data_IF_921199518038
#
_entry.id   IF_921199518038
#
_cell.length_a   1.000
_cell.length_b   1.000
_cell.length_c   1.000
_cell.angle_alpha   90.00
_cell.angle_beta   90.00
_cell.angle_gamma   90.00
#
_symmetry.space_group_name_H-M   'P 1'
#
loop_
_entity.id
_entity.type
_entity.pdbx_description
1 polymer ?
#
# COMPACT_ATOMS: atom_id res chain seq x y z
N UNK A 1 -44.52 -2.64 11.68
CA UNK A 1 -43.82 -3.97 10.97
C UNK A 1 -42.66 -3.30 10.37
N UNK A 2 -43.56 -2.97 8.99
CA UNK A 2 -42.00 -2.39 7.89
C UNK A 2 -41.15 -1.78 8.25
N UNK A 3 -41.23 -0.25 9.22
CA UNK A 3 -40.09 0.37 9.38
C UNK A 3 -39.24 -0.25 10.74
N UNK A 4 -39.70 -1.39 11.59
CA UNK A 4 -39.14 -1.62 12.10
C UNK A 4 -37.81 -3.20 11.32
N UNK A 5 -38.28 -3.12 10.31
CA UNK A 5 -37.57 -4.42 9.12
C UNK A 5 -36.83 -3.35 8.22
N UNK A 6 -36.61 -2.26 8.15
CA UNK A 6 -35.85 -1.07 7.62
C UNK A 6 -34.66 -0.91 8.08
N UNK A 7 -34.98 -0.35 9.88
CA UNK A 7 -34.26 -0.08 10.87
C UNK A 7 -33.76 -1.30 10.83
N UNK A 8 -33.72 -2.45 11.20
CA UNK A 8 -33.07 -3.78 10.68
C UNK A 8 -32.31 -4.11 9.99
N UNK A 9 -33.02 -3.81 9.16
CA UNK A 9 -32.39 -3.97 7.41
C UNK A 9 -30.64 -3.27 7.56
N UNK A 10 -30.72 -1.67 7.75
CA UNK A 10 -30.38 -0.47 7.58
C UNK A 10 -29.11 -0.82 9.28
N UNK A 11 -29.53 -1.34 10.27
CA UNK A 11 -28.27 -1.38 10.88
C UNK A 11 -27.97 -3.03 10.83
N UNK A 12 -27.94 -3.43 10.42
CA UNK A 12 -27.46 -4.61 9.89
C UNK A 12 -26.42 -4.51 8.67
N UNK A 13 -27.17 -3.39 7.50
CA UNK A 13 -26.05 -2.68 6.77
C UNK A 13 -25.20 -1.92 7.55
N UNK A 14 -25.21 -1.45 8.92
CA UNK A 14 -23.95 -1.41 9.88
C UNK A 14 -23.14 -2.75 9.53
N UNK A 15 -22.76 -3.22 8.82
CA UNK A 15 -22.13 -4.61 8.49
C UNK A 15 -20.73 -4.67 9.11
N UNK A 16 -20.45 -5.34 10.44
CA UNK A 16 -19.06 -5.53 10.88
C UNK A 16 -17.76 -4.63 10.41
N UNK A 17 -18.01 -3.09 10.63
CA UNK A 17 -16.85 -2.67 10.47
C UNK A 17 -15.42 -1.91 10.87
N UNK A 18 -14.91 -2.75 10.26
CA UNK A 18 -13.42 -3.12 10.95
C UNK A 18 -12.75 -1.45 10.85
N UNK A 19 -12.93 -1.03 12.91
CA UNK A 19 -12.22 -0.23 13.24
C UNK A 19 -10.70 0.18 12.81
N UNK A 20 -9.86 -0.94 13.35
CA UNK A 20 -8.44 -0.78 13.40
C UNK A 20 -8.48 -0.71 11.68
N UNK A 21 -9.00 -1.33 10.89
CA UNK A 21 -8.63 -1.10 9.46
C UNK A 21 -8.97 0.57 9.30
N UNK A 22 -10.01 1.06 9.36
CA UNK A 22 -9.93 2.90 9.47
C UNK A 22 -8.88 3.48 9.60
N UNK A 23 -8.43 3.24 10.69
CA UNK A 23 -7.76 3.77 11.64
C UNK A 23 -6.33 4.18 11.01
N UNK A 24 -5.81 2.57 9.85
CA UNK A 24 -4.56 2.47 9.85
C UNK A 24 -4.84 3.20 8.34
N UNK A 25 -5.78 3.26 7.97
CA UNK A 25 -6.09 3.84 6.44
C UNK A 25 -5.88 5.42 6.23
N UNK A 26 -5.98 6.18 7.39
CA UNK A 26 -5.91 7.42 8.22
C UNK A 26 -4.46 7.73 8.58
N UNK A 27 -4.08 6.61 9.46
CA UNK A 27 -2.60 6.73 9.33
C UNK A 27 -1.49 6.84 7.86
N UNK A 28 -2.13 5.75 6.98
CA UNK A 28 -1.62 6.04 5.92
C UNK A 28 -1.62 7.03 4.91
N UNK A 29 -2.96 7.75 4.76
CA UNK A 29 -3.11 8.80 4.11
C UNK A 29 -2.95 10.23 4.36
N UNK A 30 -2.09 10.56 5.89
CA UNK A 30 -1.52 11.10 6.89
C UNK A 30 -0.20 10.96 6.90
N UNK A 31 0.45 10.05 7.21
CA UNK A 31 1.84 9.53 6.59
C UNK A 31 2.57 9.44 4.92
N UNK A 32 1.42 9.76 4.21
CA UNK A 32 1.76 9.71 2.75
C UNK A 32 1.53 11.22 2.59
N UNK A 33 0.82 12.05 2.99
CA UNK A 33 0.72 13.63 3.08
C UNK A 33 1.97 14.18 3.40
N UNK A 34 2.78 13.76 4.45
CA UNK A 34 3.81 13.74 5.03
C UNK A 34 5.34 13.80 4.43
N UNK A 35 5.42 12.67 3.77
CA UNK A 35 6.27 12.04 3.14
C UNK A 35 6.27 13.22 1.75
N UNK A 36 4.98 13.68 0.83
CA UNK A 36 5.30 14.74 -0.28
C UNK A 36 5.48 15.87 0.40
N UNK A 37 5.05 16.45 1.95
CA UNK A 37 4.61 17.65 1.79
C UNK A 37 6.55 17.82 2.03
N UNK A 38 7.80 17.02 2.46
CA UNK A 38 8.75 17.43 2.45
C UNK A 38 9.26 18.11 1.23
N UNK A 39 8.59 18.28 0.20
CA UNK A 39 8.97 19.10 -0.59
C UNK A 39 9.18 20.68 -0.91
N UNK A 40 8.34 20.96 0.33
CA UNK A 40 7.99 22.23 0.78
C UNK A 40 8.91 22.48 1.58
N UNK A 41 8.98 21.38 2.70
CA UNK A 41 9.83 21.68 3.44
C UNK A 41 11.47 20.83 3.97
N UNK A 42 12.39 21.07 2.93
CA UNK A 42 13.48 20.90 2.46
C UNK A 42 14.13 20.83 3.84
N UNK A 43 14.58 21.47 4.77
CA UNK A 43 15.61 21.40 6.36
C UNK A 43 14.82 20.13 7.01
N UNK A 44 13.45 20.12 6.91
CA UNK A 44 12.90 18.63 7.71
C UNK A 44 12.85 17.16 6.91
N UNK A 45 13.56 17.25 5.49
CA UNK A 45 13.36 16.66 4.38
C UNK A 45 13.58 14.99 5.06
N UNK A 46 14.80 15.02 5.98
CA UNK A 46 15.14 13.75 6.75
C UNK A 46 13.61 13.00 7.38
N UNK A 47 13.26 14.23 8.37
CA UNK A 47 11.92 13.71 9.26
C UNK A 47 11.03 13.33 8.40
N UNK A 48 10.63 14.24 7.68
CA UNK A 48 9.23 14.29 6.51
C UNK A 48 9.04 12.77 6.31
N UNK A 49 10.14 12.36 5.30
CA UNK A 49 10.43 11.68 4.65
C UNK A 49 10.16 10.03 5.55
N UNK A 50 11.55 9.91 6.79
CA UNK A 50 11.38 9.07 7.34
C UNK A 50 10.01 8.39 7.89
N UNK A 51 9.06 9.47 8.76
CA UNK A 51 7.62 9.28 8.99
C UNK A 51 7.16 8.48 7.47
N UNK A 52 6.86 9.57 6.65
CA UNK A 52 6.49 9.37 5.22
C UNK A 52 6.68 7.94 4.57
N UNK A 53 7.49 7.08 4.61
CA UNK A 53 7.95 5.84 4.44
C UNK A 53 7.39 4.99 4.99
N UNK A 54 6.33 5.59 6.13
CA UNK A 54 5.43 4.49 6.66
C UNK A 54 4.32 3.80 6.09
N UNK A 55 3.67 4.78 5.15
CA UNK A 55 2.51 4.77 4.18
C UNK A 55 2.42 3.74 3.39
N UNK A 56 3.23 3.91 2.71
CA UNK A 56 3.48 2.59 1.47
C UNK A 56 3.27 0.71 1.98
N UNK A 57 3.64 0.78 3.68
CA UNK A 57 3.59 -0.68 3.44
C UNK A 57 2.50 -0.84 4.27
N UNK A 58 1.48 0.40 4.74
CA UNK A 58 0.60 0.54 5.55
C UNK A 58 -0.40 -0.04 4.29
N UNK A 59 -0.58 0.87 3.18
CA UNK A 59 -1.12 0.63 1.89
C UNK A 59 -0.97 -0.82 1.68
N UNK A 60 0.14 -1.51 1.48
CA UNK A 60 0.28 -3.72 1.44
C UNK A 60 -0.41 -3.63 2.32
N UNK A 61 -0.62 -3.89 3.79
CA UNK A 61 -1.08 -4.59 5.01
C UNK A 61 -2.46 -4.33 4.49
N UNK A 62 -2.88 -3.17 3.97
CA UNK A 62 -4.47 -2.90 4.49
C UNK A 62 -4.74 -3.48 2.73
N UNK A 63 -3.93 -3.82 1.45
CA UNK A 63 -4.48 -4.31 0.27
C UNK A 63 -4.60 -5.83 0.56
N UNK A 64 -3.84 -6.46 1.23
CA UNK A 64 -3.07 -7.93 1.34
C UNK A 64 -4.44 -8.59 2.29
N UNK A 65 -5.07 -7.46 3.64
CA UNK A 65 -5.77 -7.89 4.68
C UNK A 65 -7.03 -8.09 3.83
N UNK A 66 -7.60 -7.34 2.83
CA UNK A 66 -8.98 -7.08 2.36
C UNK A 66 -9.19 -7.95 0.86
N UNK A 67 -7.81 -8.59 0.21
CA UNK A 67 -7.46 -9.93 -0.12
C UNK A 67 -8.09 -10.76 0.41
N UNK A 68 -7.43 -11.34 1.58
CA UNK A 68 -7.61 -12.01 2.50
C UNK A 68 -9.27 -12.55 3.23
N UNK A 69 -9.64 -11.07 2.76
CA UNK A 69 -11.13 -11.36 2.95
C UNK A 69 -12.52 -11.35 2.05
N UNK A 70 -11.71 -11.00 0.66
CA UNK A 70 -12.71 -11.34 -0.44
C UNK A 70 -12.51 -12.35 -0.84
N UNK A 71 -11.33 -12.87 -1.34
CA UNK A 71 -11.00 -14.17 -2.04
C UNK A 71 -11.78 -15.40 -1.60
N UNK A 72 -11.78 -15.69 -0.08
CA UNK A 72 -12.67 -17.22 0.34
C UNK A 72 -13.80 -16.98 -0.06
N UNK A 73 -14.61 -15.32 0.55
CA UNK A 73 -15.99 -15.44 0.54
C UNK A 73 -16.46 -14.87 -1.07
N UNK A 74 -15.62 -15.62 -1.82
CA UNK A 74 -15.73 -15.74 -3.55
C UNK A 74 -16.59 -14.25 -3.89
N UNK A 75 -16.10 -12.82 -3.46
CA UNK A 75 -16.26 -11.31 -3.73
C UNK A 75 -15.86 -11.01 -4.75
N UNK A 76 -16.57 -11.70 -6.58
CA UNK A 76 -15.78 -11.14 -7.54
C UNK A 76 -16.57 -9.67 -7.70
N UNK A 77 -17.43 -9.16 -7.65
CA UNK A 77 -17.62 -7.92 -7.92
C UNK A 77 -16.51 -7.00 -7.02
N UNK A 78 -16.53 -7.21 -5.53
CA UNK A 78 -15.62 -6.52 -4.90
C UNK A 78 -14.47 -6.56 -5.86
N UNK A 79 -13.61 -7.29 -6.08
CA UNK A 79 -11.85 -7.76 -6.33
C UNK A 79 -12.32 -7.04 -8.20
N UNK A 80 -13.21 -7.13 -8.78
CA UNK A 80 -13.23 -6.40 -9.88
C UNK A 80 -12.67 -4.72 -9.74
N UNK A 81 -14.09 -4.35 -8.83
CA UNK A 81 -13.71 -3.00 -8.24
C UNK A 81 -12.52 -2.44 -8.13
N UNK A 82 -11.51 -3.49 -7.43
CA UNK A 82 -10.21 -3.20 -6.30
C UNK A 82 -9.73 -3.10 -8.10
N UNK A 83 -9.30 -4.26 -8.92
CA UNK A 83 -8.81 -4.12 -10.32
C UNK A 83 -8.98 -2.71 -11.00
N UNK A 84 -10.41 -2.69 -11.31
CA UNK A 84 -10.80 -1.34 -12.24
C UNK A 84 -10.41 -0.15 -11.78
N UNK A 85 -10.53 0.48 -10.15
CA UNK A 85 -9.81 1.23 -9.24
C UNK A 85 -8.36 1.48 -9.20
N UNK A 86 -7.48 0.33 -9.02
CA UNK A 86 -5.94 0.06 -9.39
C UNK A 86 -5.64 0.40 -10.87
N UNK A 87 -6.07 0.07 -11.37
CA UNK A 87 -5.64 0.25 -12.96
C UNK A 87 -6.05 1.84 -13.43
N UNK A 88 -7.32 2.45 -12.84
CA UNK A 88 -8.01 3.63 -13.56
C UNK A 88 -6.77 4.37 -12.88
N UNK A 89 -6.63 4.77 -11.45
CA UNK A 89 -6.31 5.15 -10.97
C UNK A 89 -4.20 4.96 -11.09
N UNK A 90 -3.94 4.06 -11.58
CA UNK A 90 -2.51 4.02 -11.94
C UNK A 90 -2.23 4.87 -13.25
N UNK A 91 -3.05 5.28 -14.12
CA UNK A 91 -3.26 5.82 -15.18
C UNK A 91 -3.36 7.47 -14.83
N UNK A 92 -4.56 8.03 -14.29
CA UNK A 92 -4.76 8.77 -13.36
C UNK A 92 -3.86 9.73 -12.63
N UNK A 93 -2.77 8.95 -12.17
CA UNK A 93 -2.18 9.29 -10.44
C UNK A 93 -0.62 9.55 -11.74
N UNK A 94 -0.23 9.06 -12.47
CA UNK A 94 0.59 9.09 -13.39
C UNK A 94 1.28 10.77 -14.03
N UNK A 95 0.00 11.57 -14.16
CA UNK A 95 0.83 12.77 -14.55
C UNK A 95 0.93 14.08 -13.24
N UNK A 96 0.42 13.74 -12.68
CA UNK A 96 0.66 14.66 -11.01
C UNK A 96 2.00 13.90 -10.35
N UNK A 97 2.36 12.75 -10.40
CA UNK A 97 3.58 12.23 -9.97
C UNK A 97 4.77 12.80 -10.77
N UNK A 98 5.11 12.80 -11.80
CA UNK A 98 5.62 13.15 -12.96
C UNK A 98 6.70 14.26 -12.71
N UNK A 99 5.12 15.04 -11.90
CA UNK A 99 5.31 17.04 -11.98
C UNK A 99 6.87 16.55 -10.42
N UNK A 100 6.75 16.03 -10.04
CA UNK A 100 8.01 15.81 -8.83
C UNK A 100 9.45 15.72 -9.22
N UNK A 101 9.36 14.18 -10.26
CA UNK A 101 10.43 13.68 -10.85
C UNK A 101 11.23 14.41 -11.45
N UNK A 102 12.76 15.01 -10.86
CA UNK A 102 13.73 15.76 -11.87
C UNK A 102 13.94 15.07 -12.76
N UNK A 103 14.13 14.36 -13.11
CA UNK A 103 13.91 13.41 -14.96
C UNK A 103 12.65 12.74 -15.43
N UNK A 104 11.92 13.57 -16.13
CA UNK A 104 10.72 12.38 -16.40
C UNK A 104 10.80 11.21 -16.77
N UNK A 105 9.87 10.06 -16.06
CA UNK A 105 9.74 8.72 -16.49
C UNK A 105 11.04 8.07 -15.62
N UNK A 106 11.66 8.58 -14.32
CA UNK A 106 12.38 7.27 -13.92
C UNK A 106 11.99 6.20 -13.11
N UNK A 107 10.75 6.80 -12.73
CA UNK A 107 9.97 5.15 -11.97
C UNK A 107 8.38 5.95 -12.28
N UNK A 108 7.27 5.41 -12.08
CA UNK A 108 6.34 5.25 -12.27
C UNK A 108 5.76 5.08 -10.98
N UNK A 109 4.40 5.90 -10.95
CA UNK A 109 3.99 5.91 -9.15
C UNK A 109 3.67 4.71 -8.45
N UNK A 110 3.40 4.66 -7.35
CA UNK A 110 3.40 3.42 -6.62
C UNK A 110 2.06 3.12 -6.85
N UNK A 111 0.97 3.03 -7.78
CA UNK A 111 -0.40 2.13 -7.87
C UNK A 111 0.17 0.79 -8.76
N UNK A 112 0.94 1.30 -10.24
CA UNK A 112 1.56 -0.01 -10.45
C UNK A 112 1.50 -1.31 -9.34
N UNK A 113 2.39 -0.86 -8.32
CA UNK A 113 3.35 -1.84 -7.34
C UNK A 113 2.26 -2.05 -6.86
N UNK A 114 1.21 -1.90 -6.22
CA UNK A 114 -0.01 -1.88 -5.73
C UNK A 114 -1.07 -3.27 -6.83
N UNK A 115 -1.01 -2.66 -7.71
CA UNK A 115 -1.92 -3.15 -8.94
C UNK A 115 -1.26 -4.75 -9.57
N UNK A 116 0.40 -4.84 -9.44
CA UNK A 116 1.02 -6.49 -9.64
C UNK A 116 0.93 -6.81 -8.64
N UNK A 117 1.26 -6.70 -7.22
CA UNK A 117 1.15 -7.35 -5.87
C UNK A 117 -0.63 -7.97 -6.11
N UNK A 118 -1.28 -6.83 -6.22
CA UNK A 118 -3.08 -7.83 -6.29
C UNK A 118 -3.03 -8.95 -7.22
N UNK A 119 -2.79 -8.67 -8.71
CA UNK A 119 -2.52 -9.83 -9.38
C UNK A 119 -1.79 -10.56 -9.27
N UNK A 120 -0.79 -10.85 -8.70
CA UNK A 120 -0.09 -11.96 -8.35
C UNK A 120 -0.98 -12.66 -7.13
N UNK A 121 -1.66 -12.04 -5.94
CA UNK A 121 -1.98 -12.82 -5.32
C UNK A 121 -3.30 -13.13 -5.84
N UNK A 122 -4.16 -12.91 -6.75
CA UNK A 122 -5.60 -13.41 -7.03
C UNK A 122 -5.14 -14.62 -8.39
N UNK A 123 -3.75 -14.32 -8.93
CA UNK A 123 -3.63 -15.62 -9.54
C UNK A 123 -2.96 -16.91 -8.68
N UNK A 124 -2.10 -16.38 -7.61
CA UNK A 124 -1.65 -17.50 -6.73
C UNK A 124 -2.92 -17.97 -6.15
N UNK A 125 -4.35 -17.58 -6.35
CA UNK A 125 -5.06 -17.91 -5.29
C UNK A 125 -5.89 -19.25 -6.45
N UNK A 126 -6.04 -18.44 -7.63
CA UNK A 126 -6.51 -18.80 -8.85
C UNK A 126 -6.60 -20.49 -8.99
N UNK A 127 -7.92 -21.03 -9.29
CA UNK A 127 -7.53 -22.65 -9.74
C UNK A 127 -7.71 -22.54 -11.17
N UNK A 128 -7.41 -21.84 -12.04
CA UNK A 128 -7.69 -21.74 -13.61
C UNK A 128 -6.52 -22.56 -13.89
N UNK A 129 -6.28 -23.71 -14.84
CA UNK A 129 -5.07 -24.31 -15.09
C UNK A 129 -4.00 -23.98 -15.82
N UNK A 130 -3.82 -22.47 -16.21
CA UNK A 130 -2.72 -21.58 -16.76
C UNK A 130 -2.23 -20.43 -15.37
N UNK A 131 -3.12 -20.86 -14.21
CA UNK A 131 -2.75 -19.88 -13.40
C UNK A 131 -1.18 -19.61 -12.62
N UNK A 132 -0.94 -20.75 -12.74
CA UNK A 132 0.90 -20.86 -12.37
C UNK A 132 1.74 -20.40 -13.35
N UNK A 133 1.22 -20.63 -14.44
CA UNK A 133 1.98 -19.75 -15.91
C UNK A 133 2.09 -18.53 -15.97
N UNK A 134 0.80 -18.15 -15.78
CA UNK A 134 0.11 -16.53 -15.92
C UNK A 134 0.93 -16.05 -14.64
N UNK A 135 1.15 -16.55 -12.89
CA UNK A 135 1.80 -16.16 -12.01
C UNK A 135 3.50 -15.98 -12.52
N UNK A 136 3.99 -17.31 -12.71
CA UNK A 136 5.82 -16.57 -13.32
C UNK A 136 5.73 -16.15 -14.21
N UNK A 137 5.11 -15.83 -15.30
CA UNK A 137 5.24 -14.61 -16.09
C UNK A 137 5.22 -13.24 -15.85
N UNK A 138 4.03 -13.32 -15.01
CA UNK A 138 3.63 -11.83 -14.30
C UNK A 138 4.97 -11.74 -13.56
N UNK A 139 5.72 -12.32 -12.68
CA UNK A 139 6.70 -11.99 -11.64
C UNK A 139 7.82 -11.96 -12.63
N UNK A 140 8.07 -12.69 -13.66
CA UNK A 140 8.94 -12.23 -14.47
C UNK A 140 8.96 -10.56 -15.36
N UNK A 141 8.09 -10.81 -15.74
CA UNK A 141 7.44 -9.07 -16.29
C UNK A 141 7.83 -8.03 -15.16
N UNK A 142 7.80 -8.50 -13.79
CA UNK A 142 7.89 -7.66 -12.86
C UNK A 142 9.01 -7.28 -12.33
N UNK A 143 9.64 -8.35 -12.82
CA UNK A 143 11.60 -8.58 -12.09
C UNK A 143 11.90 -7.80 -13.25
N UNK A 144 11.91 -7.77 -14.68
CA UNK A 144 12.52 -7.09 -15.88
C UNK A 144 12.09 -5.67 -15.52
N UNK A 145 10.50 -5.21 -15.68
CA UNK A 145 10.41 -3.89 -15.22
C UNK A 145 11.05 -3.10 -13.83
N UNK A 146 11.51 -3.81 -12.84
CA UNK A 146 11.39 -3.54 -11.25
C UNK A 146 12.39 -2.14 -11.45
N UNK A 147 13.07 -1.62 -12.53
CA UNK A 147 13.69 -0.54 -12.11
C UNK A 147 12.58 0.95 -12.87
N UNK A 148 11.46 1.00 -13.26
CA UNK A 148 10.27 1.33 -13.71
C UNK A 148 9.41 1.62 -12.51
N UNK A 149 9.26 0.76 -12.34
CA UNK A 149 8.06 -0.03 -10.68
C UNK A 149 8.33 0.97 -9.69
N UNK A 150 7.70 1.32 -9.24
CA UNK A 150 8.48 2.47 -7.49
C UNK A 150 8.17 1.32 -6.19
N UNK A 151 9.53 1.24 -5.54
CA UNK A 151 9.39 0.08 -4.62
C UNK A 151 9.93 -1.34 -5.39
N UNK A 152 9.95 -1.39 -6.69
CA UNK A 152 10.74 -2.43 -7.29
C UNK A 152 9.61 -3.75 -6.90
N UNK A 153 10.50 -4.89 -7.58
CA UNK A 153 9.34 -6.68 -7.09
C UNK A 153 9.70 -6.86 -6.01
N UNK A 154 11.07 -6.22 -4.63
CA UNK A 154 10.43 -6.59 -3.75
C UNK A 154 9.09 -5.36 -2.90
N UNK A 155 8.78 -4.58 -3.74
CA UNK A 155 7.11 -3.75 -3.02
C UNK A 155 5.64 -4.62 -3.18
N UNK A 156 6.35 -5.38 -4.73
CA UNK A 156 5.25 -6.21 -5.10
C UNK A 156 4.89 -7.80 -4.47
N UNK A 157 6.39 -8.19 -4.12
CA UNK A 157 6.42 -9.47 -3.30
C UNK A 157 5.65 -9.24 -1.71
N UNK A 158 5.97 -8.20 -1.18
CA UNK A 158 5.78 -7.85 0.23
C UNK A 158 4.05 -7.96 0.70
N UNK A 159 3.24 -7.30 -0.93
CA UNK A 159 1.87 -7.66 -0.79
C UNK A 159 1.79 -9.24 -0.69
N UNK A 160 2.25 -9.88 -1.72
CA UNK A 160 2.28 -11.49 -1.03
C UNK A 160 2.13 -11.93 -0.02
N UNK A 161 3.47 -11.80 0.45
CA UNK A 161 3.92 -12.15 1.59
C UNK A 161 3.09 -11.82 2.77
N UNK A 162 3.11 -10.26 2.89
CA UNK A 162 1.59 -10.02 3.86
C UNK A 162 0.32 -10.60 3.67
N UNK A 163 0.10 -10.88 2.61
CA UNK A 163 -1.47 -11.94 2.32
C UNK A 163 -1.33 -13.14 2.73
N UNK A 164 -0.19 -13.87 2.79
CA UNK A 164 0.56 -15.09 3.40
C UNK A 164 0.05 -15.16 4.66
N UNK A 165 0.61 -13.91 5.08
CA UNK A 165 0.76 -13.81 6.46
C UNK A 165 -1.09 -13.90 6.79
N UNK A 166 -1.72 -13.11 6.49
CA UNK A 166 -2.98 -13.12 7.26
C UNK A 166 -3.88 -14.28 6.46
N UNK A 167 -3.25 -15.47 5.80
CA UNK A 167 -4.41 -16.31 5.43
C UNK A 167 -4.10 -17.09 6.46
N UNK A 168 -2.32 -17.64 6.43
CA UNK A 168 -1.90 -18.53 7.73
C UNK A 168 -2.72 -18.62 8.52
N UNK A 169 -3.16 -20.09 9.19
CA UNK A 169 -3.14 -19.86 10.56
C UNK A 169 -2.50 -20.65 11.80
N UNK A 170 -0.89 -21.55 10.81
CA UNK A 170 0.00 -21.84 11.20
C UNK A 170 0.78 -20.42 12.21
N UNK A 171 1.24 -20.66 13.32
CA UNK A 171 1.72 -20.08 14.42
C UNK A 171 3.51 -19.83 13.52
N UNK A 172 4.11 -20.55 13.08
CA UNK A 172 5.28 -20.46 12.49
C UNK A 172 5.26 -20.00 11.43
N UNK A 173 4.53 -20.22 10.33
CA UNK A 173 4.37 -19.69 9.05
C UNK A 173 4.34 -18.40 9.14
N UNK A 174 3.19 -18.26 10.19
CA UNK A 174 2.73 -17.21 10.30
C UNK A 174 4.15 -16.04 10.68
N UNK A 175 4.23 -16.02 11.72
CA UNK A 175 6.24 -15.50 11.76
C UNK A 175 6.86 -15.38 10.86
N UNK A 176 7.38 -16.62 10.05
CA UNK A 176 7.83 -16.25 8.79
C UNK A 176 7.68 -15.22 7.93
N UNK A 177 6.26 -15.91 7.57
CA UNK A 177 6.21 -14.43 6.56
C UNK A 177 5.58 -12.99 6.73
N UNK A 178 5.54 -12.72 8.15
CA UNK A 178 6.03 -11.09 8.68
C UNK A 178 7.36 -11.20 8.20
N UNK A 179 8.46 -11.67 9.03
CA UNK A 179 9.52 -11.29 9.14
C UNK A 179 10.02 -11.10 7.66
N UNK A 180 9.77 -12.16 6.52
CA UNK A 180 9.95 -11.96 5.11
C UNK A 180 9.39 -10.41 5.21
N UNK A 181 8.17 -10.47 5.25
CA UNK A 181 7.53 -8.70 4.70
C UNK A 181 7.98 -7.69 5.40
N UNK A 182 8.48 -7.90 6.65
CA UNK A 182 9.52 -6.95 7.08
C UNK A 182 11.09 -6.83 6.26
N UNK A 183 11.51 -7.76 5.86
CA UNK A 183 12.77 -7.53 5.02
C UNK A 183 12.60 -7.12 3.44
N UNK A 184 11.48 -7.70 2.93
CA UNK A 184 10.81 -7.33 1.94
C UNK A 184 10.66 -5.63 1.48
N UNK A 185 9.90 -5.44 2.99
CA UNK A 185 9.87 -3.37 2.81
C UNK A 185 10.85 -2.95 3.29
N UNK A 186 12.17 -3.30 3.65
CA UNK A 186 13.28 -2.66 3.71
C UNK A 186 13.71 -2.64 2.48
N UNK A 187 14.08 -4.02 1.64
CA UNK A 187 14.70 -3.62 0.47
C UNK A 187 14.18 -3.14 -0.86
N UNK A 188 12.97 -2.76 -0.75
CA UNK A 188 12.17 -2.44 -1.65
C UNK A 188 12.39 -0.62 -1.11
N UNK A 189 12.61 -0.33 0.13
CA UNK A 189 12.99 0.86 0.08
C UNK A 189 14.46 1.66 -0.34
N UNK A 190 15.39 0.16 0.43
CA UNK A 190 16.58 0.74 -0.03
C UNK A 190 17.08 0.32 -1.92
N UNK A 191 15.89 -0.14 -2.28
CA UNK A 191 16.42 -0.57 -3.62
C UNK A 191 15.51 0.73 -4.45
N UNK A 192 14.56 1.32 -3.64
CA UNK A 192 13.60 2.53 -4.55
C UNK A 192 14.53 4.06 -4.27
N UNK A 193 16.05 3.84 -2.96
CA UNK A 193 16.53 4.75 -3.22
C UNK A 193 18.34 4.26 -4.27
N UNK A 194 18.12 3.23 -4.33
CA UNK A 194 19.60 2.77 -4.99
C UNK A 194 19.10 3.18 -6.55
N UNK A 195 17.63 3.16 -6.93
CA UNK A 195 17.20 3.31 -8.43
C UNK A 195 16.95 5.16 -8.63
N UNK A 196 16.92 5.67 -7.90
CA UNK A 196 16.85 6.66 -7.74
C UNK A 196 18.10 7.73 -7.75
N UNK A 197 19.28 7.23 -7.72
CA UNK A 197 20.81 7.49 -7.91
C UNK A 197 21.21 8.08 -6.59
N UNK A 198 20.55 7.63 -5.59
CA UNK A 198 21.16 8.83 -4.43
C UNK A 198 22.37 8.33 -3.92
N UNK A 199 22.61 6.78 -4.27
CA UNK A 199 23.58 6.58 -3.41
C UNK A 199 25.13 6.96 -4.33
N UNK A 200 25.33 7.95 -5.20
CA UNK A 200 26.42 8.97 -5.26
C UNK A 200 26.88 9.69 -4.22
N UNK A 201 26.25 10.26 -3.34
CA UNK A 201 25.84 11.16 -2.47
C UNK A 201 25.87 10.58 -0.97
N UNK A 202 27.30 10.45 -0.39
CA UNK A 202 27.38 9.49 1.05
C UNK A 202 26.12 10.23 2.02
N UNK A 203 26.02 11.37 2.00
CA UNK A 203 25.10 11.94 2.96
C UNK A 203 23.87 11.39 2.75
N UNK A 204 23.27 10.97 1.96
CA UNK A 204 22.01 10.14 2.01
C UNK A 204 21.63 8.40 2.25
N UNK A 205 23.01 8.54 2.90
CA UNK A 205 22.81 7.04 3.11
C UNK A 205 22.10 6.82 4.74
N UNK A 206 22.05 7.99 5.94
CA UNK A 206 21.39 7.97 6.74
C UNK A 206 19.98 7.87 6.51
N UNK A 207 19.35 8.70 5.28
CA UNK A 207 18.30 8.35 4.93
C UNK A 207 17.94 7.19 4.25
N UNK A 208 18.56 6.22 3.40
CA UNK A 208 18.35 5.12 2.71
C UNK A 208 17.97 4.43 4.45
N UNK A 209 18.90 3.90 4.94
CA UNK A 209 18.84 3.02 6.39
C UNK A 209 17.58 3.96 7.07
N UNK A 210 17.35 5.47 7.39
CA UNK A 210 15.64 5.64 8.26
C UNK A 210 14.66 4.85 7.25
N UNK A 211 14.95 4.98 5.84
CA UNK A 211 13.72 4.34 5.30
C UNK A 211 13.38 3.08 5.32
N UNK A 212 14.83 2.24 5.49
CA UNK A 212 14.24 1.02 5.53
C UNK A 212 14.06 0.40 6.91
N UNK A 213 14.27 1.48 8.13
CA UNK A 213 14.07 0.76 9.15
C UNK A 213 12.47 1.32 9.66
N UNK A 214 12.01 2.48 9.37
CA UNK A 214 10.94 3.06 9.49
C UNK A 214 9.37 2.29 8.84
N UNK A 215 9.96 2.10 7.37
CA UNK A 215 9.15 1.27 6.87
C UNK A 215 9.19 -0.43 7.57
N UNK A 216 10.41 -1.01 7.68
CA UNK A 216 10.13 -2.50 8.38
C UNK A 216 9.32 -2.12 9.84
N UNK A 217 9.60 -1.11 10.95
CA UNK A 217 8.48 -1.02 12.39
C UNK A 217 7.44 -0.67 11.35
N UNK A 218 6.80 -0.07 10.56
CA UNK A 218 5.42 0.04 10.01
C UNK A 218 4.94 -1.02 9.58
N UNK A 219 5.68 -2.26 8.83
CA UNK A 219 4.91 -3.24 8.55
C UNK A 219 5.24 -4.32 9.48
N UNK A 220 5.87 -4.41 10.50
CA UNK A 220 5.75 -5.55 11.85
C UNK A 220 4.70 -4.66 12.63
N UNK A 221 4.32 -3.44 12.90
CA UNK A 221 3.29 -2.92 14.04
C UNK A 221 1.79 -3.03 13.27
N UNK A 222 1.92 -2.73 12.27
CA UNK A 222 0.74 -2.49 11.23
C UNK A 222 0.21 -3.93 10.76
N UNK A 223 0.95 -4.77 10.97
CA UNK A 223 0.28 -6.06 10.42
C UNK A 223 -0.04 -6.69 11.51
N UNK A 224 0.53 -6.55 12.54
CA UNK A 224 0.36 -7.16 13.99
C UNK A 224 -1.08 -6.61 14.36
N UNK A 225 -1.39 -4.80 14.29
CA UNK A 225 -2.21 -4.48 14.99
C UNK A 225 -3.44 -4.71 13.85
N UNK A 226 -3.30 -4.88 12.77
CA UNK A 226 -4.33 -5.46 11.99
C UNK A 226 -5.01 -6.94 12.43
N UNK A 227 -4.12 -7.54 12.59
CA UNK A 227 -4.20 -9.24 12.89
C UNK A 227 -5.05 -8.84 13.94
N UNK A 228 -4.68 -8.69 15.38
CA UNK A 228 -5.20 -8.49 16.46
C UNK A 228 -6.35 -7.46 16.48
N UNK A 229 -6.23 -6.53 16.01
CA UNK A 229 -7.20 -5.44 15.93
C UNK A 229 -8.52 -5.78 15.46
N UNK A 230 -9.17 -6.52 14.47
CA UNK A 230 -10.28 -7.27 14.20
C UNK A 230 -11.22 -6.60 14.16
N UNK A 231 -11.34 -7.00 15.95
CA UNK A 231 -12.74 -6.91 16.74
C UNK A 231 -12.42 -5.69 17.96
N UNK A 232 -11.39 -4.92 17.69
CA UNK A 232 -10.96 -3.89 18.99
C UNK A 232 -12.11 -2.83 18.64
N UNK A 233 -12.80 -2.84 20.04
CA UNK A 233 -13.29 -0.99 19.99
C UNK A 233 -12.48 0.22 20.31
N UNK A 234 -12.56 0.47 19.10
CA UNK A 234 -11.93 2.05 19.66
C UNK A 234 -12.75 2.96 19.82
N UNK A 235 -12.42 3.83 20.94
CA UNK A 235 -13.50 4.17 21.46
C UNK A 235 -14.31 5.75 21.29
N UNK A 236 -13.27 6.40 19.98
CA UNK A 236 -13.94 7.26 19.31
C UNK A 236 -14.46 6.92 18.02
N UNK A 237 -15.09 8.02 17.11
CA UNK A 237 -15.72 7.61 16.30
C UNK A 237 -14.89 8.71 14.64
N UNK A 238 -14.67 6.92 13.81
CA UNK A 238 -13.38 7.35 13.27
C UNK A 238 -14.04 6.84 11.65
N UNK A 239 -14.22 8.69 10.78
CA UNK A 239 -14.77 8.86 9.63
C UNK A 239 -14.02 7.82 8.85
N UNK A 240 -15.46 7.08 7.70
CA UNK A 240 -14.69 6.06 6.65
C UNK A 240 -13.65 6.80 5.38
N UNK A 241 -12.93 5.86 5.36
CA UNK A 241 -12.01 5.93 4.21
C UNK A 241 -12.32 5.38 3.56
N UNK A 242 -13.03 5.75 2.39
CA UNK A 242 -14.02 4.96 1.38
C UNK A 242 -13.14 5.15 0.00
N UNK A 243 -14.14 5.06 -1.38
CA UNK A 243 -13.65 5.18 -2.49
C UNK A 243 -12.97 6.70 -2.78
N UNK A 244 -12.73 7.60 -2.32
CA UNK A 244 -12.76 8.78 -1.97
C UNK A 244 -11.09 9.19 -1.72
N UNK A 245 -10.33 8.40 -1.31
CA UNK A 245 -8.73 7.69 -1.07
C UNK A 245 -8.46 7.81 -2.24
N UNK A 246 -9.13 6.97 -3.16
CA UNK A 246 -8.16 6.99 -4.44
C UNK A 246 -8.04 8.30 -5.12
N UNK A 247 -9.15 8.90 -5.13
CA UNK A 247 -9.06 10.82 -5.92
C UNK A 247 -8.24 11.07 -5.06
N UNK A 248 -8.20 11.13 -3.50
CA UNK A 248 -7.53 11.75 -2.88
C UNK A 248 -5.89 11.76 -3.18
N UNK A 249 -5.37 10.39 -3.81
CA UNK A 249 -4.07 10.03 -4.81
C UNK A 249 -3.63 11.25 -5.11
N UNK A 250 -4.15 11.56 -6.49
CA UNK A 250 -3.34 12.12 -7.68
C UNK A 250 -3.93 14.23 -7.08
N UNK A 251 -5.12 13.83 -6.47
CA UNK A 251 -5.39 15.26 -5.81
C UNK A 251 -4.45 16.17 -4.89
N UNK A 252 -4.05 15.14 -3.85
CA UNK A 252 -3.03 16.15 -3.02
C UNK A 252 -1.66 16.03 -3.75
N UNK A 253 -1.25 15.36 -4.60
CA UNK A 253 -0.02 15.77 -5.02
C UNK A 253 -0.61 16.51 -6.01
N UNK A 254 -1.41 17.06 -6.89
CA UNK A 254 -1.54 18.48 -7.60
C UNK A 254 -1.63 19.04 -6.42
N UNK A 255 -2.15 19.28 -5.35
CA UNK A 255 -2.81 20.45 -4.71
C UNK A 255 -0.66 20.54 -4.10
N UNK A 256 -0.07 19.75 -3.70
CA UNK A 256 1.86 20.13 -3.44
C UNK A 256 2.09 20.90 -4.19
N UNK A 257 1.93 20.26 -5.37
CA UNK A 257 2.81 21.00 -6.83
C UNK A 257 2.97 22.02 -7.04
N UNK A 258 1.02 22.76 -6.96
CA UNK A 258 0.61 24.00 -6.90
C UNK A 258 1.31 25.21 -5.46
N UNK A 259 1.64 24.22 -4.48
CA UNK A 259 1.83 25.11 -3.28
C UNK A 259 3.65 25.31 -3.95
N UNK A 260 4.18 24.33 -4.11
CA UNK A 260 5.53 24.31 -3.92
C UNK A 260 5.82 25.23 -5.23
N UNK A 261 5.23 25.43 -6.37
CA UNK A 261 5.61 25.94 -7.25
C UNK A 261 5.03 28.12 -7.35
N UNK A 262 4.07 28.16 -6.32
CA UNK A 262 3.98 29.73 -5.69
C UNK A 262 4.63 29.89 -4.39
N UNK A 263 5.35 28.95 -3.90
CA UNK A 263 6.50 29.14 -2.86
C UNK A 263 7.36 29.95 -3.05
#
# INVERSE_FOLDING_TARGET
>A
MVHLQEAVISQSAVRDRNRALDLLKWIAIVTMVIDHASILFPQYNLLLRTIGRCAFPIFCIMLAFNLNQAIPKKKTHTLKNYFKNLALFCVLSEVPYQLFNQEPFTTLNVMPTLLLGFLLVVLGESKHKYATLQFVSLLVVTTLLSNFIMYSVWGVLLIVFLYLFFKTTNVRSKKYFLMISVLLTSLANIFNWLIGGYYTDMTTYSLAFSFAVSSAIATYIGAQFLLKGQHMNIPFELPPVGKWAYWFYPVHLVIIWILFKFA
#
